data_IF_088484985455
#
_entry.id   IF_088484985455
#
_cell.length_a   1.000
_cell.length_b   1.000
_cell.length_c   1.000
_cell.angle_alpha   90.00
_cell.angle_beta   90.00
_cell.angle_gamma   90.00
#
_symmetry.space_group_name_H-M   'P 1'
#
loop_
_entity.id
_entity.type
_entity.pdbx_description
1 polymer ?
#
# COMPACT_ATOMS: atom_id res chain seq x y z
N UNK A 1 63.83 34.42 2.46
CA UNK A 1 62.90 35.54 1.51
C UNK A 1 63.26 34.80 -0.41
N UNK A 2 61.93 35.18 -1.19
CA UNK A 2 61.84 34.56 -1.88
C UNK A 2 61.09 32.99 -2.33
N UNK A 3 60.06 32.35 -2.36
CA UNK A 3 59.11 33.12 -3.55
C UNK A 3 58.91 32.62 -4.71
N UNK A 4 58.55 31.58 -5.37
CA UNK A 4 56.89 31.50 -5.72
C UNK A 4 56.72 30.56 -6.70
N UNK A 5 55.61 30.44 -6.88
CA UNK A 5 54.64 30.17 -8.27
C UNK A 5 55.29 28.64 -9.17
N UNK A 6 54.32 27.90 -9.41
CA UNK A 6 52.60 27.76 -9.56
C UNK A 6 52.19 27.18 -10.95
N UNK A 7 51.45 26.41 -10.51
CA UNK A 7 50.71 25.93 -12.47
C UNK A 7 50.64 24.77 -12.94
N UNK A 8 50.25 23.41 -11.72
CA UNK A 8 49.87 22.28 -12.77
C UNK A 8 48.97 22.36 -13.87
N UNK A 9 48.73 22.52 -14.79
CA UNK A 9 47.61 21.48 -15.75
C UNK A 9 47.16 20.46 -15.82
N UNK A 10 46.48 19.73 -15.43
CA UNK A 10 46.23 18.58 -15.71
C UNK A 10 44.68 18.37 -16.25
N UNK A 11 45.03 17.62 -18.08
CA UNK A 11 44.22 17.91 -19.09
C UNK A 11 43.12 16.87 -18.97
N UNK A 12 41.55 17.48 -19.21
CA UNK A 12 40.57 16.71 -19.84
C UNK A 12 41.08 15.48 -20.74
N UNK A 13 41.08 14.60 -20.71
CA UNK A 13 40.70 13.51 -21.71
C UNK A 13 39.12 13.15 -21.52
N UNK A 14 38.07 13.10 -21.92
CA UNK A 14 38.53 12.75 -23.64
C UNK A 14 37.97 11.30 -23.59
N UNK A 15 36.97 10.28 -23.37
CA UNK A 15 36.41 9.50 -23.52
C UNK A 15 35.26 9.25 -24.34
N UNK A 16 35.45 8.99 -25.51
CA UNK A 16 34.52 9.36 -26.72
C UNK A 16 34.42 7.33 -27.21
N UNK A 17 33.74 7.32 -27.37
CA UNK A 17 33.26 5.73 -28.25
C UNK A 17 33.40 4.44 -27.74
N UNK A 18 32.37 3.71 -27.34
CA UNK A 18 32.04 2.86 -28.12
C UNK A 18 31.63 1.45 -26.63
N UNK A 19 30.30 0.97 -27.25
CA UNK A 19 29.70 -0.66 -26.65
C UNK A 19 28.34 -0.81 -27.79
N UNK A 20 28.74 -1.54 -28.65
CA UNK A 20 28.08 -2.08 -29.23
C UNK A 20 26.69 -2.50 -29.82
N UNK A 21 26.79 -1.96 -30.96
CA UNK A 21 25.36 -2.59 -32.35
C UNK A 21 25.33 -4.23 -32.16
N UNK A 22 24.46 -4.70 -31.67
CA UNK A 22 24.49 -6.06 -31.93
C UNK A 22 23.03 -6.22 -32.61
N UNK A 23 22.98 -5.62 -33.94
CA UNK A 23 21.61 -5.91 -35.02
C UNK A 23 21.99 -7.01 -35.67
N UNK A 24 21.58 -8.79 -35.08
CA UNK A 24 21.32 -9.48 -35.69
C UNK A 24 20.48 -9.70 -37.29
N UNK A 25 21.79 -9.72 -38.08
CA UNK A 25 20.55 -9.89 -39.71
C UNK A 25 19.73 -11.22 -39.44
N UNK A 26 18.70 -10.67 -40.26
CA UNK A 26 17.59 -12.39 -40.77
C UNK A 26 17.93 -12.29 -42.03
N UNK A 27 18.32 -13.08 -42.27
CA UNK A 27 18.55 -13.84 -43.58
C UNK A 27 17.31 -13.60 -44.53
N UNK A 28 17.27 -12.83 -45.70
CA UNK A 28 16.21 -12.60 -46.47
C UNK A 28 16.57 -14.40 -47.29
N UNK A 29 15.75 -15.15 -47.45
CA UNK A 29 15.34 -16.34 -48.43
C UNK A 29 14.04 -16.63 -48.86
N UNK A 30 14.23 -16.04 -49.42
CA UNK A 30 13.11 -16.84 -50.88
C UNK A 30 11.68 -17.61 -50.58
N UNK A 31 10.89 -17.13 -51.06
CA UNK A 31 9.29 -18.19 -51.25
C UNK A 31 8.41 -17.38 -51.66
N UNK A 32 8.22 -16.93 -52.42
CA UNK A 32 7.46 -16.43 -52.93
C UNK A 32 6.00 -17.97 -53.19
N UNK A 33 5.17 -17.66 -52.71
CA UNK A 33 3.72 -18.48 -52.92
C UNK A 33 2.58 -17.72 -53.41
N UNK A 34 1.79 -18.20 -54.62
CA UNK A 34 1.05 -17.66 -55.22
C UNK A 34 -0.09 -17.98 -54.87
N UNK A 35 -1.47 -17.53 -54.99
CA UNK A 35 -2.68 -17.82 -55.29
C UNK A 35 -3.48 -18.62 -54.10
N UNK A 36 -4.76 -18.22 -54.68
CA UNK A 36 -6.33 -18.73 -53.94
C UNK A 36 -6.63 -18.41 -52.69
N UNK A 37 -7.56 -17.15 -52.40
CA UNK A 37 -8.91 -17.50 -52.71
C UNK A 37 -9.80 -18.26 -52.27
N UNK A 38 -10.84 -17.88 -51.75
CA UNK A 38 -11.96 -18.52 -50.84
C UNK A 38 -12.25 -17.47 -49.09
N UNK A 39 -13.62 -16.91 -49.58
CA UNK A 39 -14.92 -17.25 -49.36
C UNK A 39 -14.54 -16.13 -47.45
N UNK A 40 -15.89 -15.32 -48.04
CA UNK A 40 -16.26 -14.30 -46.73
C UNK A 40 -17.49 -15.33 -46.11
N UNK A 41 -16.99 -15.47 -44.52
CA UNK A 41 -18.12 -16.41 -44.30
C UNK A 41 -19.17 -14.69 -43.25
N UNK A 42 -20.31 -15.06 -43.28
CA UNK A 42 -21.05 -13.87 -42.69
C UNK A 42 -21.37 -14.44 -41.23
N UNK A 43 -21.22 -13.31 -40.33
CA UNK A 43 -21.37 -13.12 -39.12
C UNK A 43 -22.54 -14.54 -38.80
N UNK A 44 -23.04 -15.42 -37.64
CA UNK A 44 -23.98 -15.90 -37.23
C UNK A 44 -24.93 -14.70 -36.02
N UNK A 45 -26.08 -14.99 -36.63
CA UNK A 45 -27.07 -13.83 -36.19
C UNK A 45 -27.07 -14.30 -34.93
N UNK A 46 -28.01 -12.85 -34.03
CA UNK A 46 -28.05 -12.69 -32.34
C UNK A 46 -29.42 -13.45 -31.80
N UNK A 47 -28.28 -14.54 -31.06
CA UNK A 47 -30.03 -15.41 -29.67
C UNK A 47 -29.75 -14.18 -29.05
N UNK A 48 -31.26 -14.16 -28.58
CA UNK A 48 -32.03 -14.09 -27.32
C UNK A 48 -31.67 -13.43 -26.11
N UNK A 49 -31.94 -12.55 -25.73
CA UNK A 49 -32.34 -11.83 -24.73
C UNK A 49 -32.88 -12.36 -23.75
N UNK A 50 -32.41 -13.54 -22.61
CA UNK A 50 -33.32 -14.17 -21.29
C UNK A 50 -33.29 -12.80 -20.97
N UNK A 51 -34.46 -12.68 -19.81
CA UNK A 51 -34.66 -11.15 -18.98
C UNK A 51 -34.27 -12.37 -17.22
N UNK A 52 -33.46 -11.66 -16.76
CA UNK A 52 -33.42 -12.37 -15.12
C UNK A 52 -34.12 -12.46 -14.29
N UNK A 53 -34.09 -13.49 -13.67
CA UNK A 53 -35.56 -14.07 -12.87
C UNK A 53 -35.32 -12.55 -11.22
N UNK A 54 -36.54 -12.81 -10.74
CA UNK A 54 -36.80 -11.55 -10.26
C UNK A 54 -35.93 -11.48 -8.68
N UNK A 55 -35.17 -11.18 -7.93
CA UNK A 55 -34.73 -11.07 -6.64
C UNK A 55 -35.53 -11.46 -5.60
N UNK A 56 -35.91 -12.84 -4.52
CA UNK A 56 -36.81 -12.45 -3.47
C UNK A 56 -36.22 -11.43 -2.66
N UNK A 57 -36.60 -10.45 -1.80
CA UNK A 57 -36.31 -9.89 -0.69
C UNK A 57 -36.39 -10.82 0.52
N UNK A 58 -35.28 -11.10 1.32
CA UNK A 58 -35.12 -11.96 2.37
C UNK A 58 -35.31 -10.27 3.68
N UNK A 59 -36.78 -10.63 4.31
CA UNK A 59 -36.40 -9.71 5.54
C UNK A 59 -35.92 -9.84 6.78
N UNK A 60 -35.11 -8.70 7.46
CA UNK A 60 -34.51 -8.68 8.47
C UNK A 60 -35.00 -9.88 9.55
N UNK A 61 -34.26 -10.46 11.04
CA UNK A 61 -34.91 -11.41 11.77
C UNK A 61 -35.05 -9.69 12.61
N UNK A 62 -36.46 -10.35 12.95
CA UNK A 62 -36.99 -9.32 14.44
C UNK A 62 -36.41 -10.17 15.53
N UNK A 63 -35.04 -9.09 16.05
CA UNK A 63 -34.94 -9.50 17.53
C UNK A 63 -36.04 -8.93 18.68
N UNK A 64 -36.71 -9.86 19.53
CA UNK A 64 -37.86 -9.89 20.57
C UNK A 64 -36.47 -9.86 22.23
N UNK A 65 -37.02 -9.02 22.41
CA UNK A 65 -35.93 -8.91 24.07
C UNK A 65 -37.40 -9.44 24.96
N UNK A 66 -36.90 -10.61 26.02
CA UNK A 66 -37.30 -10.72 27.07
C UNK A 66 -37.98 -10.42 28.12
N UNK A 67 -39.29 -9.68 28.24
CA UNK A 67 -39.36 -9.09 29.62
C UNK A 67 -39.41 -9.74 31.47
N UNK A 68 -38.40 -8.95 31.99
CA UNK A 68 -38.43 -9.84 33.46
C UNK A 68 -36.95 -9.57 33.94
N UNK A 69 -36.62 -7.95 33.98
CA UNK A 69 -35.85 -7.65 35.06
C UNK A 69 -35.92 -7.16 36.92
N UNK A 70 -35.33 -8.28 37.44
CA UNK A 70 -35.26 -7.90 38.76
C UNK A 70 -34.87 -7.15 39.58
N UNK A 71 -35.52 -6.56 40.88
CA UNK A 71 -34.81 -5.23 41.99
C UNK A 71 -34.03 -5.54 42.37
N UNK A 72 -32.79 -4.46 42.08
CA UNK A 72 -31.36 -4.81 42.72
C UNK A 72 -31.39 -3.68 43.82
N UNK A 73 -31.00 -3.69 45.05
CA UNK A 73 -31.48 -3.29 45.93
C UNK A 73 -30.00 -1.78 45.76
N UNK A 74 -29.98 -0.73 46.46
CA UNK A 74 -29.38 0.33 46.17
C UNK A 74 -27.82 0.02 46.80
N UNK A 75 -26.79 0.14 45.84
CA UNK A 75 -25.04 0.17 46.48
C UNK A 75 -24.50 -1.14 45.78
N UNK A 76 -25.28 -1.34 45.32
CA UNK A 76 -24.20 -3.16 44.42
C UNK A 76 -24.49 -2.59 43.38
N UNK A 77 -23.00 -2.58 42.26
CA UNK A 77 -23.13 -2.25 41.04
C UNK A 77 -22.53 -3.86 40.55
N UNK A 78 -23.27 -4.20 39.61
CA UNK A 78 -23.45 -5.21 38.71
C UNK A 78 -22.71 -5.11 37.54
N UNK A 79 -21.95 -5.76 37.43
CA UNK A 79 -21.23 -5.61 36.11
C UNK A 79 -20.42 -7.64 35.63
N UNK A 80 -21.26 -7.47 34.26
CA UNK A 80 -21.55 -8.53 33.35
C UNK A 80 -20.12 -9.57 32.74
N UNK A 81 -19.15 -9.98 33.45
CA UNK A 81 -17.52 -9.98 32.28
C UNK A 81 -18.10 -11.33 31.73
N UNK A 82 -17.64 -11.38 30.35
CA UNK A 82 -17.84 -12.19 29.69
C UNK A 82 -16.34 -13.67 30.11
N UNK A 83 -16.70 -14.77 30.32
CA UNK A 83 -16.08 -15.81 30.72
C UNK A 83 -15.06 -16.38 29.22
N UNK A 84 -14.40 -17.24 29.46
CA UNK A 84 -13.34 -18.08 28.64
C UNK A 84 -14.60 -18.57 27.01
N UNK A 85 -15.66 -18.90 27.65
CA UNK A 85 -16.55 -19.83 26.74
C UNK A 85 -17.47 -19.15 26.11
N UNK A 86 -17.78 -17.52 26.31
CA UNK A 86 -18.81 -16.43 25.17
C UNK A 86 -19.75 -16.35 26.23
N UNK A 87 -19.70 -16.63 27.68
CA UNK A 87 -21.32 -16.47 28.31
C UNK A 87 -21.13 -15.32 29.46
N UNK A 88 -21.91 -14.49 29.80
CA UNK A 88 -21.65 -13.16 30.09
C UNK A 88 -22.37 -13.49 31.82
N UNK A 89 -21.32 -13.41 32.59
CA UNK A 89 -21.49 -13.90 34.37
C UNK A 89 -21.65 -12.69 34.75
N UNK A 90 -22.49 -12.39 35.81
CA UNK A 90 -22.48 -11.63 36.91
C UNK A 90 -21.64 -11.34 37.92
N UNK A 91 -20.74 -10.40 38.00
CA UNK A 91 -19.56 -9.76 39.26
C UNK A 91 -20.39 -8.94 39.92
N UNK A 92 -20.73 -8.64 41.43
CA UNK A 92 -21.26 -7.69 41.92
C UNK A 92 -19.44 -6.81 42.57
N UNK A 93 -19.65 -5.71 42.68
CA UNK A 93 -18.44 -4.91 43.22
C UNK A 93 -18.72 -3.94 44.59
N UNK A 94 -18.38 -3.51 45.64
CA UNK A 94 -18.58 -3.33 46.76
C UNK A 94 -18.12 -1.81 47.32
N UNK A 95 -18.99 -0.99 47.35
CA UNK A 95 -17.62 0.16 47.35
C UNK A 95 -16.61 0.53 48.56
N UNK A 96 -15.64 1.00 49.01
CA UNK A 96 -15.23 0.68 50.37
C UNK A 96 -15.76 2.41 51.12
N UNK A 97 -15.61 2.35 52.36
CA UNK A 97 -16.11 2.76 53.30
C UNK A 97 -14.47 3.73 53.78
N UNK A 98 -14.82 5.61 53.65
CA UNK A 98 -13.33 6.46 53.74
C UNK A 98 -13.59 7.75 54.79
N UNK A 99 -13.82 7.46 55.71
CA UNK A 99 -13.50 8.89 56.38
C UNK A 99 -12.75 9.95 56.37
N UNK A 100 -12.61 10.93 56.38
CA UNK A 100 -11.84 12.44 56.18
C UNK A 100 -10.98 12.29 57.30
N UNK A 101 -9.41 12.68 57.29
CA UNK A 101 -8.33 12.84 57.87
C UNK A 101 -8.08 14.47 58.19
N UNK A 102 -8.42 15.18 59.63
CA UNK A 102 -8.37 16.88 59.65
C UNK A 102 -6.82 16.71 60.11
N UNK A 103 -6.30 17.64 59.07
CA UNK A 103 -4.60 17.88 59.28
C UNK A 103 -4.50 18.90 60.41
N UNK A 104 -3.08 18.96 61.12
CA UNK A 104 -2.93 19.97 62.44
C UNK A 104 -2.56 21.28 61.96
N UNK A 105 -2.75 22.51 62.93
CA UNK A 105 -2.77 23.45 62.82
C UNK A 105 -1.34 24.30 63.27
N UNK A 106 -0.36 25.21 62.18
CA UNK A 106 1.00 25.60 62.45
C UNK A 106 0.84 26.62 63.40
N UNK A 107 1.45 26.80 65.10
CA UNK A 107 1.74 27.64 65.80
C UNK A 107 2.22 28.90 65.75
N UNK A 108 2.93 29.08 64.59
CA UNK A 108 4.05 30.31 64.24
C UNK A 108 3.64 31.45 63.63
N UNK A 109 2.65 31.30 62.87
CA UNK A 109 2.34 32.68 61.75
C UNK A 109 1.18 33.18 62.48
N UNK A 110 0.74 33.97 63.25
CA UNK A 110 -0.57 34.49 63.67
C UNK A 110 -1.32 35.25 62.37
N UNK A 111 -1.03 34.65 61.37
CA UNK A 111 -1.88 35.40 59.71
C UNK A 111 -1.98 34.17 59.08
N UNK A 112 -3.61 33.65 58.50
CA UNK A 112 -3.83 32.84 57.68
C UNK A 112 -3.34 33.10 56.30
N UNK A 113 -2.95 32.57 55.49
CA UNK A 113 -2.32 32.70 54.32
C UNK A 113 -3.70 33.00 53.28
N UNK A 114 -3.87 34.02 52.50
CA UNK A 114 -4.98 34.27 51.50
C UNK A 114 -5.17 32.73 50.72
N UNK A 115 -6.38 32.88 51.22
CA UNK A 115 -6.64 31.41 50.04
C UNK A 115 -6.38 31.43 48.70
N UNK A 116 -5.80 30.73 48.07
CA UNK A 116 -5.56 30.87 46.14
C UNK A 116 -6.81 30.48 46.01
N UNK A 117 -7.30 31.08 44.98
CA UNK A 117 -8.48 30.99 44.58
C UNK A 117 -8.93 29.40 43.90
N UNK A 118 -9.41 28.35 45.00
CA UNK A 118 -9.37 27.08 44.37
C UNK A 118 -11.11 27.53 43.61
N UNK A 119 -10.99 26.54 42.39
CA UNK A 119 -11.69 26.18 41.35
C UNK A 119 -12.81 25.06 42.26
N UNK A 120 -14.21 25.69 41.70
CA UNK A 120 -15.36 25.46 42.63
C UNK A 120 -15.11 23.66 42.68
N UNK A 121 -15.29 23.13 43.63
CA UNK A 121 -15.44 21.60 43.96
C UNK A 121 -16.61 21.11 43.40
N UNK A 122 -16.25 20.53 42.39
CA UNK A 122 -17.35 19.13 41.57
C UNK A 122 -18.47 18.54 42.65
N UNK A 123 -19.41 18.96 41.84
CA UNK A 123 -20.89 18.39 42.85
C UNK A 123 -20.82 17.16 43.14
N UNK A 124 -21.34 16.39 43.89
CA UNK A 124 -21.28 14.73 44.57
C UNK A 124 -22.33 14.33 43.72
N UNK A 125 -22.33 13.39 42.59
CA UNK A 125 -23.22 12.93 41.72
C UNK A 125 -23.76 12.66 40.53
N UNK A 126 -22.68 13.50 40.04
CA UNK A 126 -22.81 13.69 38.41
C UNK A 126 -22.04 12.69 38.05
N UNK A 127 -21.91 11.48 37.24
CA UNK A 127 -21.23 10.33 36.30
C UNK A 127 -20.17 11.50 35.96
N UNK A 128 -18.68 10.89 35.99
CA UNK A 128 -18.35 11.76 35.45
C UNK A 128 -17.78 11.59 33.70
N UNK A 129 -18.29 12.68 33.57
CA UNK A 129 -17.94 13.21 31.77
C UNK A 129 -17.04 12.04 31.11
N UNK A 130 -17.73 11.41 30.19
CA UNK A 130 -16.62 10.58 29.98
C UNK A 130 -15.35 11.33 29.43
N UNK A 131 -14.50 10.99 30.52
CA UNK A 131 -13.37 11.51 29.90
C UNK A 131 -12.79 11.10 28.63
N UNK A 132 -12.97 11.63 27.69
CA UNK A 132 -12.55 11.21 26.66
C UNK A 132 -11.60 10.42 26.43
N UNK A 133 -11.18 9.29 25.66
CA UNK A 133 -10.46 8.32 25.81
C UNK A 133 -9.67 9.16 24.74
N UNK A 134 -8.07 9.81 25.20
CA UNK A 134 -7.40 10.90 24.81
C UNK A 134 -7.42 10.53 23.58
N UNK A 135 -7.71 11.51 22.44
CA UNK A 135 -8.01 11.34 21.03
C UNK A 135 -6.59 10.30 20.69
N UNK A 136 -7.08 9.06 20.60
CA UNK A 136 -5.88 8.22 19.69
C UNK A 136 -5.75 8.77 18.40
N UNK A 137 -4.38 9.72 18.51
CA UNK A 137 -3.65 10.47 17.61
C UNK A 137 -3.37 9.11 16.22
N UNK A 138 -4.00 9.54 15.17
CA UNK A 138 -4.51 8.54 14.32
C UNK A 138 -3.42 8.47 13.85
N UNK A 139 -2.58 7.24 14.35
CA UNK A 139 -0.87 6.93 14.42
C UNK A 139 -0.25 8.01 13.32
N UNK A 140 0.33 8.54 14.37
CA UNK A 140 1.17 9.77 13.53
C UNK A 140 1.60 9.96 12.96
N UNK A 141 1.51 9.94 11.59
CA UNK A 141 1.75 9.61 10.15
C UNK A 141 2.63 11.34 10.12
N UNK A 142 3.90 11.45 9.69
CA UNK A 142 4.52 12.49 9.75
C UNK A 142 3.80 13.05 8.67
N UNK A 143 3.65 14.66 9.04
CA UNK A 143 3.27 14.75 7.21
C UNK A 143 4.47 15.18 6.52
N UNK A 144 4.71 14.57 5.09
CA UNK A 144 6.01 15.08 4.39
C UNK A 144 6.25 16.40 4.48
N UNK A 145 7.44 16.39 4.70
CA UNK A 145 7.83 18.02 4.75
C UNK A 145 8.00 18.38 3.24
N UNK A 146 6.87 19.07 2.65
CA UNK A 146 6.99 19.63 1.47
C UNK A 146 8.24 20.47 1.55
N UNK A 147 8.13 21.26 2.32
CA UNK A 147 9.08 22.51 2.38
C UNK A 147 10.37 22.33 2.33
N UNK A 148 10.78 21.39 2.82
CA UNK A 148 11.95 20.77 2.65
C UNK A 148 12.58 20.56 0.89
N UNK A 149 11.72 19.77 0.37
CA UNK A 149 11.43 19.81 -0.99
C UNK A 149 11.51 20.65 -2.01
N UNK A 150 10.32 21.45 -1.75
CA UNK A 150 10.76 23.33 -2.22
C UNK A 150 12.11 24.00 -2.07
N UNK A 151 12.63 23.80 -1.03
CA UNK A 151 13.85 24.26 -0.72
C UNK A 151 15.12 23.72 -1.60
N UNK A 152 14.95 22.49 -1.90
CA UNK A 152 16.21 21.96 -2.84
C UNK A 152 16.22 22.72 -4.39
N UNK A 153 15.06 22.74 -4.82
CA UNK A 153 14.78 23.41 -6.08
C UNK A 153 14.00 24.56 -6.59
N UNK A 154 14.62 25.81 -7.05
CA UNK A 154 13.82 26.73 -7.46
C UNK A 154 12.65 26.82 -8.21
N UNK A 155 12.07 25.61 -9.27
CA UNK A 155 11.40 25.58 -9.97
C UNK A 155 10.38 24.00 -9.06
N UNK A 156 10.48 23.85 -8.47
CA UNK A 156 9.68 22.46 -7.22
C UNK A 156 8.39 23.32 -6.86
N UNK A 157 8.34 25.00 -7.06
CA UNK A 157 6.73 25.63 -7.12
C UNK A 157 5.85 25.18 -8.46
N UNK A 158 6.65 24.76 -9.26
CA UNK A 158 6.07 24.41 -10.77
C UNK A 158 5.44 22.63 -10.41
N UNK A 159 5.58 22.25 -9.70
CA UNK A 159 4.83 20.83 -9.65
C UNK A 159 3.69 20.72 -8.90
N UNK A 160 2.89 19.79 -9.54
CA UNK A 160 1.76 19.44 -8.65
C UNK A 160 1.99 18.89 -7.72
N UNK A 161 1.01 19.32 -6.62
CA UNK A 161 1.34 19.05 -4.89
C UNK A 161 1.35 17.63 -4.92
N UNK A 162 0.76 16.73 -5.20
CA UNK A 162 0.84 14.95 -5.15
C UNK A 162 2.03 14.85 -5.17
N UNK A 163 3.35 15.35 -6.65
CA UNK A 163 4.02 14.91 -6.59
C UNK A 163 5.56 15.71 -5.79
N UNK A 164 5.06 17.02 -4.94
CA UNK A 164 6.04 17.04 -3.94
C UNK A 164 5.45 16.29 -2.67
N UNK A 165 4.48 16.09 -2.53
CA UNK A 165 4.19 15.23 -1.36
C UNK A 165 5.23 13.92 -1.52
N UNK A 166 5.17 13.25 -2.64
CA UNK A 166 5.35 11.87 -3.06
C UNK A 166 7.27 12.26 -2.63
N UNK A 167 7.77 13.08 -3.52
CA UNK A 167 8.94 13.51 -3.63
C UNK A 167 9.73 13.85 -1.98
N UNK A 168 8.81 14.48 -0.98
CA UNK A 168 8.79 14.86 0.80
C UNK A 168 8.67 13.53 1.26
N UNK A 169 8.36 12.33 0.80
CA UNK A 169 7.89 11.31 1.36
C UNK A 169 9.87 10.33 1.24
N UNK A 170 9.92 10.33 0.32
CA UNK A 170 11.27 9.55 -0.34
C UNK A 170 12.49 10.46 0.26
N UNK A 171 12.38 11.52 0.41
CA UNK A 171 13.70 12.76 0.86
C UNK A 171 13.66 12.27 2.37
N UNK A 172 12.02 11.88 3.66
CA UNK A 172 12.47 11.99 4.54
C UNK A 172 12.82 10.59 5.06
N UNK A 173 12.27 9.68 4.40
CA UNK A 173 12.84 7.96 4.53
C UNK A 173 14.44 7.44 4.32
N UNK A 174 14.45 8.31 3.14
CA UNK A 174 15.66 7.52 2.31
C UNK A 174 17.06 8.96 2.01
N UNK A 175 16.23 10.28 2.74
CA UNK A 175 17.29 11.22 2.48
C UNK A 175 17.97 11.50 0.96
N UNK A 176 17.02 11.57 -0.06
CA UNK A 176 17.56 11.17 -1.44
C UNK A 176 17.82 12.56 -2.17
N UNK A 177 18.59 13.82 -1.99
CA UNK A 177 18.60 14.44 -3.29
C UNK A 177 18.69 14.24 -4.29
N UNK A 178 17.58 14.61 -5.34
CA UNK A 178 17.64 15.04 -6.73
C UNK A 178 18.75 16.30 -7.06
N UNK A 179 19.65 15.63 -8.61
CA UNK A 179 20.60 16.52 -8.99
C UNK A 179 19.59 17.26 -9.99
N UNK A 180 19.93 18.61 -10.52
CA UNK A 180 19.60 19.71 -11.30
C UNK A 180 19.44 18.71 -12.93
N UNK A 181 19.74 17.59 -13.11
CA UNK A 181 19.22 17.12 -14.21
C UNK A 181 17.76 16.07 -14.09
N UNK A 182 17.93 15.18 -13.66
CA UNK A 182 17.02 14.78 -12.35
C UNK A 182 15.73 15.74 -12.10
N UNK A 183 15.75 16.41 -11.74
CA UNK A 183 15.03 17.64 -11.57
C UNK A 183 14.48 17.72 -12.88
N UNK A 184 15.19 18.15 -13.80
CA UNK A 184 14.58 18.61 -15.33
C UNK A 184 13.63 17.83 -15.85
N UNK A 185 14.34 16.67 -15.72
CA UNK A 185 13.38 15.44 -15.98
C UNK A 185 12.06 15.30 -15.65
N UNK A 186 12.28 15.35 -14.14
CA UNK A 186 10.87 15.21 -13.16
C UNK A 186 9.65 16.56 -14.17
N UNK A 187 10.42 17.71 -14.13
CA UNK A 187 9.54 18.45 -14.50
C UNK A 187 8.52 18.72 -15.91
N UNK A 188 9.12 17.58 -16.19
CA UNK A 188 8.89 17.40 -18.02
C UNK A 188 8.02 16.48 -18.31
N UNK A 189 7.85 14.96 -16.35
CA UNK A 189 6.99 14.90 -16.87
C UNK A 189 5.53 14.95 -16.69
N UNK A 190 4.53 14.25 -16.77
CA UNK A 190 2.90 14.34 -16.25
C UNK A 190 3.21 13.93 -14.96
N UNK A 191 2.09 14.82 -14.21
CA UNK A 191 2.09 14.11 -12.88
C UNK A 191 1.67 13.04 -12.86
N UNK A 192 0.98 11.92 -13.63
CA UNK A 192 1.22 10.63 -13.52
C UNK A 192 2.05 9.45 -13.66
N UNK A 193 2.83 10.44 -14.70
CA UNK A 193 4.40 9.73 -14.96
C UNK A 193 5.04 9.90 -14.03
N UNK A 194 4.97 11.47 -13.18
CA UNK A 194 5.94 11.50 -12.31
C UNK A 194 6.17 10.92 -11.16
N UNK A 195 4.59 10.37 -10.92
CA UNK A 195 4.33 9.54 -9.57
C UNK A 195 4.24 8.36 -9.86
N UNK A 196 4.24 7.78 -10.92
CA UNK A 196 4.77 6.55 -11.29
C UNK A 196 6.16 6.19 -11.32
N UNK A 197 7.01 7.12 -11.60
CA UNK A 197 8.60 6.82 -11.99
C UNK A 197 9.03 7.18 -10.20
N UNK A 198 8.35 7.87 -9.33
CA UNK A 198 8.29 8.20 -8.04
C UNK A 198 8.46 6.85 -7.23
N UNK A 199 7.19 5.97 -7.80
CA UNK A 199 7.16 4.96 -6.97
C UNK A 199 7.93 3.57 -7.55
N UNK A 200 8.41 4.07 -8.80
CA UNK A 200 9.10 2.64 -9.13
C UNK A 200 10.63 2.91 -8.22
N UNK A 201 10.77 3.91 -7.87
CA UNK A 201 12.04 4.60 -6.96
C UNK A 201 12.18 4.29 -5.68
N UNK A 202 10.68 4.46 -5.57
CA UNK A 202 10.72 4.18 -3.69
C UNK A 202 10.64 2.69 -3.59
N UNK A 203 10.11 1.71 -4.64
CA UNK A 203 9.95 -0.10 -4.13
C UNK A 203 11.41 0.02 -4.51
N UNK A 204 12.36 0.40 -5.79
CA UNK A 204 13.79 0.09 -5.71
C UNK A 204 14.30 0.19 -4.43
N UNK A 205 14.14 1.31 -3.83
CA UNK A 205 14.90 1.43 -2.01
C UNK A 205 14.20 0.88 -1.12
N UNK A 206 13.14 0.60 -1.76
CA UNK A 206 12.39 -0.08 -0.27
C UNK A 206 13.08 -1.39 -0.58
N UNK A 207 13.77 -1.96 -1.51
CA UNK A 207 14.58 -3.29 -1.66
C UNK A 207 15.75 -3.54 -0.75
N UNK A 208 15.84 -4.95 -0.55
CA UNK A 208 16.68 -5.71 0.37
C UNK A 208 18.34 -5.03 -0.74
N UNK A 209 17.97 -5.34 -2.45
CA UNK A 209 19.26 -4.84 -2.59
C UNK A 209 20.13 -3.75 -2.92
N UNK A 210 19.69 -2.52 -2.56
CA UNK A 210 20.43 -1.18 -2.40
C UNK A 210 20.44 -0.67 -3.93
N UNK A 211 19.82 0.33 -3.91
CA UNK A 211 20.50 1.32 -5.16
C UNK A 211 21.22 2.31 -4.66
N UNK A 212 22.59 2.12 -5.36
CA UNK A 212 24.32 2.14 -5.21
C UNK A 212 23.92 4.23 -5.33
N UNK A 213 23.34 4.38 -6.92
CA UNK A 213 23.26 5.98 -6.69
C UNK A 213 21.87 6.17 -7.47
N UNK A 214 20.87 6.85 -6.57
CA UNK A 214 19.24 7.02 -6.67
C UNK A 214 19.28 7.83 -7.62
N UNK A 215 20.41 9.02 -7.65
CA UNK A 215 19.95 10.15 -8.52
C UNK A 215 20.15 9.55 -10.66
N UNK A 216 20.76 8.42 -10.66
CA UNK A 216 21.68 7.50 -11.76
C UNK A 216 20.11 6.76 -12.61
N UNK A 217 19.20 6.19 -10.95
CA UNK A 217 18.77 5.20 -11.19
C UNK A 217 17.54 5.80 -11.29
N UNK A 218 17.03 6.88 -10.74
CA UNK A 218 15.81 7.67 -11.00
C UNK A 218 15.74 8.26 -12.26
N UNK A 219 16.87 8.74 -12.44
CA UNK A 219 16.79 9.54 -13.98
C UNK A 219 16.65 8.14 -15.22
N UNK A 220 16.99 7.14 -14.77
CA UNK A 220 16.66 5.92 -15.84
C UNK A 220 15.29 5.68 -15.84
N UNK A 221 14.57 5.75 -14.87
CA UNK A 221 13.35 5.43 -14.71
C UNK A 221 12.18 6.71 -15.49
N UNK A 222 13.08 8.07 -14.75
CA UNK A 222 12.35 8.80 -15.58
C UNK A 222 12.43 9.24 -16.77
N UNK A 223 13.38 9.06 -17.37
CA UNK A 223 13.66 8.37 -18.99
C UNK A 223 12.49 7.49 -19.39
N UNK A 224 12.37 6.45 -18.46
CA UNK A 224 11.44 5.33 -19.26
C UNK A 224 9.84 6.06 -19.62
N UNK A 225 9.82 6.79 -18.35
CA UNK A 225 8.36 7.46 -18.29
C UNK A 225 7.90 8.67 -19.23
N UNK A 226 8.75 9.33 -19.90
CA UNK A 226 9.05 10.23 -20.78
C UNK A 226 8.37 9.68 -22.12
N UNK A 227 8.54 7.98 -22.28
CA UNK A 227 8.10 7.38 -23.47
C UNK A 227 6.43 7.57 -22.95
N UNK A 228 5.28 7.98 -23.97
CA UNK A 228 4.18 7.41 -23.50
C UNK A 228 3.39 6.02 -23.56
N UNK A 229 4.34 5.10 -24.01
CA UNK A 229 4.25 3.99 -24.23
C UNK A 229 4.74 2.89 -22.72
N UNK A 230 5.28 4.04 -21.81
CA UNK A 230 5.61 3.94 -20.17
C UNK A 230 4.57 3.85 -19.43
N UNK A 231 3.81 4.83 -20.01
CA UNK A 231 3.12 5.73 -19.06
C UNK A 231 2.06 5.03 -18.27
N UNK A 232 1.99 5.08 -17.00
CA UNK A 232 0.90 4.62 -16.02
C UNK A 232 -0.67 4.52 -17.06
N UNK A 233 -1.06 3.67 -17.50
CA UNK A 233 -2.85 3.47 -17.81
C UNK A 233 -3.28 4.91 -17.43
N UNK A 234 -4.06 5.86 -17.54
CA UNK A 234 -4.41 7.23 -16.93
C UNK A 234 -6.00 7.15 -16.35
N UNK A 235 -5.78 5.30 -16.55
CA UNK A 235 -7.55 5.54 -16.03
C UNK A 235 -8.03 4.66 -14.43
N UNK A 236 -7.41 5.12 -13.93
CA UNK A 236 -7.54 4.86 -12.57
C UNK A 236 -7.13 5.80 -11.35
N UNK A 237 -8.27 6.36 -10.62
CA UNK A 237 -8.00 7.54 -9.60
C UNK A 237 -6.67 6.86 -8.35
N UNK A 238 -5.94 7.76 -8.17
CA UNK A 238 -4.94 7.49 -7.09
C UNK A 238 -6.11 6.83 -6.00
N UNK A 239 -5.54 5.76 -5.66
CA UNK A 239 -5.61 5.22 -4.09
C UNK A 239 -4.30 4.67 -3.87
N UNK A 240 -3.65 5.43 -3.28
CA UNK A 240 -2.56 5.31 -1.90
C UNK A 240 -1.93 3.95 -1.90
N UNK A 241 -0.96 3.34 -2.71
CA UNK A 241 -0.05 2.41 -2.52
C UNK A 241 0.56 2.23 -1.52
N UNK A 242 -0.04 1.34 -0.39
CA UNK A 242 0.80 0.50 0.83
C UNK A 242 -0.46 -0.78 0.87
N UNK A 243 -1.05 -0.95 0.32
CA UNK A 243 -2.09 -2.17 0.38
C UNK A 243 -2.34 -2.62 -1.15
N UNK A 244 -1.85 -4.05 -1.49
CA UNK A 244 -1.98 -4.25 -3.00
C UNK A 244 -3.30 -4.76 -3.39
N UNK A 245 -3.66 -3.21 -4.19
CA UNK A 245 -4.93 -3.36 -4.85
C UNK A 245 -4.85 -4.83 -5.11
N UNK A 246 -6.23 -5.82 -4.50
CA UNK A 246 -6.44 -6.94 -4.89
C UNK A 246 -7.32 -7.10 -6.33
N UNK A 247 -6.37 -7.89 -7.40
CA UNK A 247 -6.53 -7.91 -8.54
C UNK A 247 -8.39 -7.99 -8.99
N UNK A 248 -8.66 -7.02 -9.72
CA UNK A 248 -10.39 -7.13 -10.42
C UNK A 248 -10.41 -8.60 -10.64
N UNK A 249 -11.60 -9.09 -10.96
CA UNK A 249 -12.30 -9.96 -11.13
C UNK A 249 -12.01 -9.91 -13.04
N UNK A 250 -12.25 -8.82 -13.61
CA UNK A 250 -11.78 -8.69 -15.03
C UNK A 250 -9.71 -9.26 -15.02
N UNK A 251 -9.11 -9.39 -14.39
CA UNK A 251 -7.90 -9.60 -14.21
C UNK A 251 -7.71 -11.25 -14.31
N UNK A 252 -8.49 -11.79 -13.84
CA UNK A 252 -8.63 -13.42 -13.77
C UNK A 252 -9.45 -13.64 -14.60
N UNK A 253 -10.41 -13.07 -15.58
CA UNK A 253 -10.54 -13.82 -16.55
C UNK A 253 -10.04 -14.18 -18.09
N UNK A 254 -8.95 -12.88 -17.74
CA UNK A 254 -7.89 -13.03 -18.76
C UNK A 254 -7.01 -13.92 -18.80
N UNK A 255 -6.76 -14.35 -17.40
CA UNK A 255 -6.14 -15.90 -17.58
C UNK A 255 -6.64 -16.68 -18.74
N UNK A 256 -5.21 -17.77 -18.85
CA UNK A 256 -4.99 -19.19 -19.76
C UNK A 256 -6.45 -19.84 -19.00
N UNK A 257 -7.44 -20.57 -19.57
CA UNK A 257 -7.98 -21.30 -19.22
C UNK A 257 -7.84 -22.64 -18.12
N UNK A 258 -6.85 -22.97 -18.61
CA UNK A 258 -6.69 -23.92 -17.38
C UNK A 258 -6.12 -23.52 -16.29
N UNK A 259 -5.18 -22.91 -16.28
CA UNK A 259 -4.46 -21.83 -15.16
C UNK A 259 -5.18 -21.29 -14.03
N UNK A 260 -6.46 -20.72 -15.45
CA UNK A 260 -7.78 -20.25 -14.43
C UNK A 260 -8.74 -20.81 -13.80
N UNK A 261 -8.84 -22.19 -14.28
CA UNK A 261 -9.19 -23.33 -13.49
C UNK A 261 -8.67 -24.00 -12.04
N UNK A 262 -7.27 -23.64 -12.47
CA UNK A 262 -6.50 -24.55 -11.18
C UNK A 262 -6.98 -23.59 -10.44
N UNK A 263 -6.53 -22.21 -10.25
CA UNK A 263 -6.56 -20.97 -9.36
C UNK A 263 -7.67 -21.10 -9.32
N UNK A 264 -8.88 -21.32 -9.23
CA UNK A 264 -10.29 -21.44 -9.07
C UNK A 264 -10.69 -22.61 -7.97
N UNK A 265 -10.70 -23.75 -8.66
CA UNK A 265 -9.88 -25.14 -7.93
C UNK A 265 -9.09 -24.86 -6.69
N UNK A 266 -8.29 -24.14 -6.64
CA UNK A 266 -7.41 -23.99 -4.75
C UNK A 266 -8.13 -22.96 -4.19
N UNK A 267 -8.35 -21.75 -4.97
CA UNK A 267 -9.39 -21.02 -4.03
C UNK A 267 -10.88 -21.36 -3.35
N UNK A 268 -11.33 -22.58 -4.22
CA UNK A 268 -12.36 -23.14 -3.73
C UNK A 268 -12.13 -23.76 -2.40
N UNK A 269 -10.81 -24.20 -2.49
CA UNK A 269 -10.97 -25.31 -1.78
C UNK A 269 -9.85 -24.39 -0.14
N UNK A 270 -9.96 -23.62 -0.06
CA UNK A 270 -9.58 -22.61 0.69
C UNK A 270 -7.65 -22.47 0.96
N UNK A 271 -7.30 -22.63 0.13
CA UNK A 271 -6.00 -22.76 0.16
C UNK A 271 -5.10 -21.61 0.00
N UNK A 272 -5.68 -20.86 -1.37
CA UNK A 272 -5.44 -19.54 -1.13
C UNK A 272 -6.55 -18.39 -1.16
N UNK A 273 -6.89 -17.70 -0.51
CA UNK A 273 -7.78 -16.64 -0.93
C UNK A 273 -6.97 -15.12 -2.62
N UNK A 274 -8.60 -15.52 -3.10
CA UNK A 274 -8.72 -14.65 -4.60
C UNK A 274 -8.23 -13.04 -4.09
N UNK A 275 -8.02 -12.41 -3.12
CA UNK A 275 -8.01 -11.11 -2.60
C UNK A 275 -6.45 -10.86 -2.18
N UNK A 276 -5.60 -11.46 -1.78
CA UNK A 276 -4.04 -12.01 -1.67
C UNK A 276 -3.27 -11.89 -3.23
N UNK A 277 -3.97 -11.36 -4.00
CA UNK A 277 -3.36 -11.71 -5.55
C UNK A 277 -3.47 -10.28 -5.85
N UNK A 278 -2.45 -9.67 -5.94
CA UNK A 278 -2.21 -8.53 -6.93
C UNK A 278 -2.30 -8.20 -7.97
N UNK A 279 -2.83 -7.32 -8.56
CA UNK A 279 -2.55 -7.07 -10.20
C UNK A 279 -1.54 -7.76 -11.10
N UNK A 280 -0.59 -7.31 -10.30
CA UNK A 280 0.83 -7.49 -11.01
C UNK A 280 0.98 -9.26 -10.64
N UNK A 281 1.15 -9.83 -9.48
CA UNK A 281 1.44 -11.10 -9.34
C UNK A 281 0.64 -11.69 -10.79
N UNK A 282 -1.09 -11.38 -11.04
CA UNK A 282 -1.83 -12.21 -12.11
C UNK A 282 -1.40 -11.69 -13.37
N UNK A 283 -0.95 -10.51 -13.73
CA UNK A 283 -0.11 -10.52 -14.80
C UNK A 283 0.76 -11.06 -15.03
N UNK A 284 1.79 -11.50 -13.54
CA UNK A 284 2.70 -12.10 -13.78
C UNK A 284 2.41 -13.87 -14.71
N UNK A 285 1.20 -14.10 -13.78
CA UNK A 285 0.94 -15.53 -14.03
C UNK A 285 0.35 -15.65 -15.75
N UNK A 286 -0.07 -14.38 -16.33
CA UNK A 286 -0.61 -14.33 -17.64
C UNK A 286 0.24 -14.79 -18.55
N UNK A 287 1.65 -14.18 -18.32
CA UNK A 287 2.71 -14.76 -18.92
C UNK A 287 3.43 -15.96 -18.83
N UNK A 288 3.16 -16.79 -18.52
CA UNK A 288 3.25 -18.28 -18.28
C UNK A 288 2.51 -18.68 -19.06
N UNK A 289 2.80 -20.38 -20.01
CA UNK A 289 2.26 -20.76 -20.37
C UNK A 289 1.17 -21.73 -19.94
N UNK A 290 0.02 -22.85 -20.68
CA UNK A 290 -0.36 -23.12 -19.13
C UNK A 290 0.27 -24.18 -18.21
N UNK A 291 1.32 -24.96 -18.86
CA UNK A 291 2.12 -25.80 -17.92
C UNK A 291 2.48 -25.32 -16.92
N UNK A 292 3.46 -24.77 -16.82
CA UNK A 292 4.22 -23.83 -16.09
C UNK A 292 3.45 -22.59 -15.28
N UNK A 293 2.12 -22.45 -15.81
CA UNK A 293 1.23 -21.48 -15.18
C UNK A 293 0.58 -22.75 -13.71
N UNK A 294 0.25 -23.67 -14.31
CA UNK A 294 -0.47 -24.66 -13.36
C UNK A 294 0.49 -25.26 -12.39
N UNK A 295 1.83 -25.70 -12.89
CA UNK A 295 2.82 -25.93 -12.24
C UNK A 295 3.64 -24.93 -10.75
N UNK A 296 2.99 -23.48 -11.40
CA UNK A 296 3.19 -22.29 -10.31
C UNK A 296 2.38 -22.46 -9.10
N UNK A 297 1.21 -22.92 -9.87
CA UNK A 297 0.32 -22.49 -8.97
C UNK A 297 0.28 -23.97 -8.02
N UNK A 298 0.63 -24.96 -8.09
CA UNK A 298 1.31 -25.84 -7.39
C UNK A 298 1.85 -26.30 -6.59
N UNK A 299 3.53 -25.15 -7.01
CA UNK A 299 4.19 -25.30 -6.44
C UNK A 299 4.00 -24.42 -5.15
N UNK A 300 3.09 -23.36 -5.27
CA UNK A 300 2.67 -22.03 -4.45
C UNK A 300 1.68 -23.34 -3.43
N UNK A 301 0.47 -23.77 -3.85
CA UNK A 301 -0.06 -24.60 -3.19
C UNK A 301 0.74 -25.88 -2.14
N UNK A 302 1.88 -26.32 -2.41
CA UNK A 302 2.62 -27.50 -1.57
C UNK A 302 3.17 -26.50 -0.28
N UNK A 303 3.60 -24.84 -0.73
CA UNK A 303 4.10 -24.38 0.78
C UNK A 303 2.86 -23.54 1.37
N UNK A 304 3.42 -23.49 2.72
CA UNK A 304 2.21 -23.02 3.96
C UNK A 304 2.25 -21.42 3.78
N UNK A 305 1.11 -20.83 3.09
CA UNK A 305 1.14 -19.25 2.82
C UNK A 305 0.80 -18.80 3.85
N UNK A 306 0.13 -19.10 4.92
CA UNK A 306 -0.14 -18.36 6.22
C UNK A 306 1.11 -18.16 6.95
N UNK A 307 2.34 -18.20 6.62
CA UNK A 307 3.53 -17.99 7.02
C UNK A 307 4.07 -16.84 6.18
N UNK A 308 3.40 -16.25 5.23
CA UNK A 308 4.22 -15.74 4.43
C UNK A 308 4.32 -14.22 4.87
N UNK A 309 4.76 -13.66 5.01
CA UNK A 309 5.05 -11.74 5.19
C UNK A 309 4.19 -10.96 4.15
N UNK A 310 4.93 -11.70 2.65
CA UNK A 310 4.37 -11.16 1.12
C UNK A 310 4.36 -12.36 0.60
N UNK A 311 2.75 -12.61 0.52
CA UNK A 311 2.48 -13.18 -0.70
C UNK A 311 2.11 -13.05 -1.84
N UNK A 312 1.94 -11.70 -2.29
CA UNK A 312 2.19 -11.88 -4.13
C UNK A 312 3.57 -11.61 -4.07
N UNK A 313 4.87 -10.71 -3.23
CA UNK A 313 6.01 -11.38 -3.71
C UNK A 313 6.56 -12.52 -3.70
N UNK A 314 6.60 -13.52 -3.28
CA UNK A 314 6.52 -15.16 -2.74
C UNK A 314 5.78 -15.67 -4.33
N UNK A 315 5.26 -15.28 -4.46
CA UNK A 315 4.32 -15.51 -6.04
C UNK A 315 4.58 -15.04 -6.74
N UNK A 316 5.23 -14.02 -7.05
CA UNK A 316 6.01 -13.70 -8.07
C UNK A 316 7.59 -14.14 -8.43
N UNK A 317 7.82 -14.52 -7.34
CA UNK A 317 9.19 -14.86 -7.08
C UNK A 317 9.38 -16.08 -8.23
N UNK A 318 8.33 -17.43 -7.35
CA UNK A 318 7.51 -18.73 -8.09
C UNK A 318 7.29 -18.62 -9.76
N UNK A 319 6.59 -17.66 -10.26
CA UNK A 319 6.48 -17.30 -11.35
C UNK A 319 7.61 -17.09 -11.98
N UNK A 320 8.75 -15.85 -11.81
CA UNK A 320 9.58 -15.72 -12.29
C UNK A 320 10.45 -16.90 -12.57
N UNK A 321 10.48 -17.75 -11.38
CA UNK A 321 11.43 -19.02 -11.73
C UNK A 321 10.96 -19.72 -12.93
N UNK A 322 9.87 -19.83 -13.32
CA UNK A 322 9.45 -20.44 -14.42
C UNK A 322 9.26 -19.46 -15.62
N UNK A 323 9.67 -18.31 -15.76
CA UNK A 323 9.49 -17.51 -16.78
C UNK A 323 11.47 -17.39 -17.15
N UNK A 324 11.77 -18.03 -16.61
CA UNK A 324 13.55 -18.37 -17.05
C UNK A 324 13.82 -19.50 -17.08
N UNK A 325 12.69 -20.68 -17.25
CA UNK A 325 13.01 -21.77 -17.33
C UNK A 325 13.34 -22.98 -16.35
N UNK A 326 14.20 -22.03 -15.45
CA UNK A 326 14.46 -22.83 -14.24
C UNK A 326 13.46 -23.96 -13.52
N UNK A 327 13.28 -25.11 -13.95
CA UNK A 327 12.92 -25.80 -13.33
C UNK A 327 13.37 -26.83 -12.51
#
# INVERSE_FOLDING_TARGET
RRGGYGGGGGGYGGYDRGYNDRRGGYDQRGGGNMMMGGHHQPPPAHGGYMPPPPMVHQAPPTSYLPSGAPIIPAGVQTVYMQNAQGELTPVQIQAPPGGIPTAPVDPMTGYPPAPAAYPPAPMPGMPPPAMGAPPMDPMGRKQPNVNAVMAQHPRASQMPMSVLERLGVLYEEYHVELDQGAWEILLQLSETAALGALEEVYAALSSDRGVRNVCAYFTGIARKYLDPAHAPPQGGTSQIYGEGVAAGDDAFTSLPPRVRQALESYISQGTFERHKFDFRAVDTLRKLNEDDGCSALEELARNDVTKLRNFSAYFMGICNKFLRGAR
#
